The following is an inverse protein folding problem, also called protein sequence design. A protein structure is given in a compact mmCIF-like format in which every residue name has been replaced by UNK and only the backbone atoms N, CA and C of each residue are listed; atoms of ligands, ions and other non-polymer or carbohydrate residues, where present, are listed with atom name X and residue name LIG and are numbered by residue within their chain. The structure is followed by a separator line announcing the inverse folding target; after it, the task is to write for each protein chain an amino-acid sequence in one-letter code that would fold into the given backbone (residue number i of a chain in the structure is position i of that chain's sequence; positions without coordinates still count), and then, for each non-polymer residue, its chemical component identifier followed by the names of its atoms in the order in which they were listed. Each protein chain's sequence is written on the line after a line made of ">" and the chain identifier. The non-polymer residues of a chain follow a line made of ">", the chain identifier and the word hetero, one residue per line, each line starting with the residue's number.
data_IF_079276178132
#
_entry.id   IF_079276178132
#
_cell.length_a   1.000
_cell.length_b   1.000
_cell.length_c   1.000
_cell.angle_alpha   90.00
_cell.angle_beta   90.00
_cell.angle_gamma   90.00
#
_symmetry.space_group_name_H-M   'P 1'
#
loop_
_entity.id
_entity.type
_entity.pdbx_description
1 polymer ?
#
# COMPACT_ATOMS: atom_id res chain seq x y z
N UNK A 1 82.47 13.61 -2.11
CA UNK A 1 81.26 13.16 -3.43
C UNK A 1 80.12 14.04 -2.97
N UNK A 2 79.30 14.86 -3.49
CA UNK A 2 77.79 14.99 -3.48
C UNK A 2 77.57 16.33 -2.25
N UNK A 3 78.28 17.50 -3.03
CA UNK A 3 77.89 18.77 -2.61
C UNK A 3 75.87 18.55 -2.73
N UNK A 4 75.43 19.52 -2.37
CA UNK A 4 74.19 20.10 -2.10
C UNK A 4 72.83 19.36 -2.12
N UNK A 5 72.44 19.15 -1.01
CA UNK A 5 71.09 19.47 -0.05
C UNK A 5 71.12 21.04 -0.84
N UNK A 6 70.20 21.21 -1.69
CA UNK A 6 69.26 22.72 -2.04
C UNK A 6 69.69 22.18 -3.92
N UNK A 7 67.76 21.59 -3.79
CA UNK A 7 67.29 22.35 -4.99
C UNK A 7 65.66 21.71 -4.47
N UNK A 8 64.89 21.84 -3.04
CA UNK A 8 63.60 22.46 -2.90
C UNK A 8 62.94 23.40 -3.88
N UNK A 9 61.56 23.11 -4.78
CA UNK A 9 61.13 24.10 -5.25
C UNK A 9 61.22 23.85 -7.37
N UNK A 10 60.28 23.35 -7.59
CA UNK A 10 59.90 23.54 -9.42
C UNK A 10 59.79 22.37 -9.95
N UNK A 11 59.13 21.47 -10.43
CA UNK A 11 58.13 20.85 -11.09
C UNK A 11 56.71 20.37 -10.71
N UNK A 12 55.92 20.55 -10.06
CA UNK A 12 54.78 20.36 -10.90
C UNK A 12 54.51 19.19 -11.57
N UNK A 13 53.77 18.02 -11.17
CA UNK A 13 52.22 18.52 -10.98
C UNK A 13 51.86 18.14 -12.00
N UNK A 14 51.26 17.09 -12.67
CA UNK A 14 50.48 16.92 -13.68
C UNK A 14 50.22 15.83 -14.65
N UNK A 15 49.23 15.31 -14.03
CA UNK A 15 47.62 14.49 -14.35
C UNK A 15 47.93 13.23 -15.11
N UNK A 16 47.58 12.51 -14.19
CA UNK A 16 46.89 11.20 -14.89
C UNK A 16 45.53 10.94 -13.43
N UNK A 17 44.88 11.13 -13.34
CA UNK A 17 43.66 10.73 -13.01
C UNK A 17 42.80 9.88 -14.39
N UNK A 18 42.64 8.87 -15.24
CA UNK A 18 42.29 8.75 -16.25
C UNK A 18 41.93 7.06 -15.68
N UNK A 19 41.88 6.76 -14.92
CA UNK A 19 40.37 5.43 -14.94
C UNK A 19 39.92 5.10 -13.61
N UNK A 20 39.31 6.26 -12.90
CA UNK A 20 38.64 5.90 -11.64
C UNK A 20 37.35 5.85 -12.30
N UNK A 21 36.85 4.37 -12.69
CA UNK A 21 35.04 4.35 -12.41
C UNK A 21 34.77 4.89 -11.59
N UNK A 22 33.60 5.94 -11.37
CA UNK A 22 32.58 6.79 -10.52
C UNK A 22 32.29 5.54 -10.11
N UNK A 23 32.31 5.66 -8.34
CA UNK A 23 31.56 4.41 -7.20
C UNK A 23 30.84 4.54 -7.55
N UNK A 24 29.53 3.30 -7.67
CA UNK A 24 28.64 2.71 -8.23
C UNK A 24 28.09 3.43 -6.93
N UNK A 25 26.99 4.36 -8.25
CA UNK A 25 26.01 5.44 -6.56
C UNK A 25 25.26 4.03 -5.95
N UNK A 26 24.92 4.46 -4.38
CA UNK A 26 24.80 4.05 -3.53
C UNK A 26 23.04 3.26 -3.95
N UNK A 27 22.52 4.32 -4.57
CA UNK A 27 20.98 3.68 -4.74
C UNK A 27 20.62 2.78 -6.49
N UNK A 28 21.97 2.76 -7.02
CA UNK A 28 21.68 1.83 -8.38
C UNK A 28 22.12 0.54 -7.71
N UNK A 29 22.92 0.28 -6.77
CA UNK A 29 22.76 -1.32 -6.39
C UNK A 29 21.59 -1.54 -5.45
N UNK A 30 20.99 -0.86 -4.42
CA UNK A 30 19.74 -1.37 -4.01
C UNK A 30 18.57 -1.73 -4.52
N UNK A 31 18.56 -1.20 -5.51
CA UNK A 31 17.46 -1.58 -6.56
C UNK A 31 17.85 -3.19 -7.63
N UNK A 32 18.62 -3.07 -7.98
CA UNK A 32 19.22 -4.32 -8.55
C UNK A 32 18.97 -4.86 -7.84
N UNK A 33 19.50 -5.18 -6.25
CA UNK A 33 19.25 -6.28 -5.44
C UNK A 33 17.30 -6.40 -4.82
N UNK A 34 16.77 -5.87 -4.93
CA UNK A 34 15.08 -5.50 -4.85
C UNK A 34 14.55 -6.24 -6.69
N UNK A 35 14.55 -6.17 -7.81
CA UNK A 35 14.69 -6.33 -8.95
C UNK A 35 14.75 -7.97 -8.88
N UNK A 36 15.95 -8.21 -8.88
CA UNK A 36 16.52 -9.50 -8.00
C UNK A 36 15.52 -10.31 -7.39
N UNK A 37 15.11 -10.13 -6.09
CA UNK A 37 14.32 -10.95 -5.36
C UNK A 37 13.01 -10.83 -5.99
N UNK A 38 12.36 -10.03 -6.55
CA UNK A 38 11.31 -9.74 -7.00
C UNK A 38 10.90 -11.04 -8.05
N UNK A 39 12.14 -10.25 -8.80
CA UNK A 39 12.04 -11.55 -10.31
C UNK A 39 11.53 -12.98 -9.93
N UNK A 40 12.88 -13.48 -8.61
CA UNK A 40 12.78 -14.32 -8.06
C UNK A 40 11.24 -15.30 -7.91
N UNK A 41 10.34 -14.45 -6.81
CA UNK A 41 9.27 -14.66 -6.55
C UNK A 41 8.52 -15.13 -7.56
N UNK A 42 8.63 -13.73 -8.52
CA UNK A 42 7.79 -14.11 -10.01
C UNK A 42 8.10 -15.47 -10.92
N UNK A 43 8.80 -16.09 -10.62
CA UNK A 43 9.17 -17.18 -11.46
C UNK A 43 9.31 -18.30 -10.33
N UNK A 44 8.75 -18.17 -9.25
CA UNK A 44 8.01 -18.86 -8.10
C UNK A 44 6.47 -19.46 -7.92
N UNK A 45 5.97 -18.15 -8.76
CA UNK A 45 4.55 -18.15 -8.67
C UNK A 45 3.91 -19.42 -9.93
N UNK A 46 2.77 -20.06 -9.13
CA UNK A 46 1.60 -20.86 -10.20
C UNK A 46 1.34 -20.01 -11.25
N UNK A 47 0.80 -20.81 -12.97
CA UNK A 47 0.48 -20.09 -13.35
C UNK A 47 -0.82 -19.12 -13.42
N UNK A 48 -1.74 -19.66 -13.01
CA UNK A 48 -2.86 -18.96 -12.26
C UNK A 48 -2.51 -17.87 -11.11
N UNK A 49 -1.77 -17.67 -10.29
CA UNK A 49 -1.66 -16.71 -9.59
C UNK A 49 -0.52 -15.55 -10.65
N UNK A 50 -0.04 -15.84 -11.73
CA UNK A 50 1.18 -15.28 -12.67
C UNK A 50 -0.24 -14.39 -13.97
N UNK A 51 -1.58 -14.85 -13.87
CA UNK A 51 -2.18 -14.81 -14.78
C UNK A 51 -3.36 -13.55 -13.97
N UNK A 52 -3.22 -13.81 -12.76
CA UNK A 52 -4.16 -13.13 -12.20
C UNK A 52 -3.20 -11.58 -11.59
N UNK A 53 -2.11 -12.25 -11.60
CA UNK A 53 -0.95 -10.56 -11.20
C UNK A 53 -1.09 -9.70 -12.94
N UNK A 54 -1.00 -10.41 -13.96
CA UNK A 54 -1.02 -9.79 -15.05
C UNK A 54 -2.39 -8.97 -15.13
N UNK A 55 -3.17 -9.54 -14.99
CA UNK A 55 -4.89 -8.80 -14.94
C UNK A 55 -4.73 -7.62 -14.18
N UNK A 56 -4.17 -7.80 -12.78
CA UNK A 56 -4.39 -6.89 -12.13
C UNK A 56 -3.62 -5.42 -12.27
N UNK A 57 -2.11 -6.00 -13.41
CA UNK A 57 -1.49 -4.89 -13.91
C UNK A 57 -1.97 -4.43 -14.85
N UNK A 58 -2.41 -4.55 -15.62
CA UNK A 58 -3.47 -4.36 -17.10
C UNK A 58 -4.58 -3.49 -16.80
N UNK A 59 -5.36 -3.43 -15.64
CA UNK A 59 -6.17 -2.81 -14.87
C UNK A 59 -5.75 -1.31 -14.55
N UNK A 60 -4.80 -1.40 -13.35
CA UNK A 60 -3.92 -0.54 -12.86
C UNK A 60 -3.50 0.42 -14.20
N UNK A 61 -2.93 -0.26 -15.36
CA UNK A 61 -2.38 0.46 -16.15
C UNK A 61 -3.42 1.65 -16.76
N UNK A 62 -4.73 1.10 -16.88
CA UNK A 62 -5.53 1.60 -17.65
C UNK A 62 -6.43 2.70 -16.59
N UNK A 63 -6.17 2.58 -15.52
CA UNK A 63 -6.59 3.92 -14.34
C UNK A 63 -6.03 5.30 -14.88
N UNK A 64 -6.43 6.42 -14.39
CA UNK A 64 -6.28 7.34 -14.61
C UNK A 64 -5.08 8.06 -13.66
N UNK A 65 -4.01 9.05 -13.54
CA UNK A 65 -3.44 9.29 -12.33
C UNK A 65 -3.96 9.92 -11.11
N UNK A 66 -5.21 10.02 -11.26
CA UNK A 66 -6.07 10.60 -9.74
C UNK A 66 -6.12 9.57 -9.79
N UNK A 67 -6.84 8.14 -10.14
CA UNK A 67 -7.11 7.11 -9.49
C UNK A 67 -5.71 5.93 -9.09
N UNK A 68 -4.72 6.34 -9.57
CA UNK A 68 -3.04 5.60 -9.19
C UNK A 68 -2.79 6.38 -7.76
N UNK A 69 -2.88 7.77 -7.61
CA UNK A 69 -2.72 7.85 -6.56
C UNK A 69 -3.65 7.90 -5.29
N UNK A 70 -5.03 7.85 -5.82
CA UNK A 70 -5.80 7.18 -5.13
C UNK A 70 -5.46 5.75 -4.36
N UNK A 71 -5.17 4.89 -5.31
CA UNK A 71 -4.63 3.44 -4.73
C UNK A 71 -3.54 3.30 -3.98
N UNK A 72 -2.87 4.19 -4.45
CA UNK A 72 -1.42 4.44 -3.72
C UNK A 72 -1.77 4.48 -1.94
N UNK A 73 -2.40 5.68 -2.04
CA UNK A 73 -2.79 6.51 -0.74
C UNK A 73 -3.33 5.55 -0.18
N UNK A 74 -4.41 4.48 -0.75
CA UNK A 74 -5.00 3.45 0.53
C UNK A 74 -3.85 2.27 0.37
N UNK A 75 -3.25 1.50 -0.47
CA UNK A 75 -2.10 0.82 0.17
C UNK A 75 -1.15 1.39 0.96
N UNK A 76 -0.72 2.42 1.27
CA UNK A 76 0.49 3.14 2.26
C UNK A 76 -0.69 3.58 3.11
N UNK A 77 -2.22 3.11 3.57
CA UNK A 77 -2.91 2.62 4.90
C UNK A 77 -2.62 1.36 4.93
N UNK A 78 -3.20 0.65 4.55
CA UNK A 78 -2.93 -0.44 4.76
C UNK A 78 -1.47 -1.03 5.24
N UNK A 79 -0.38 -0.76 4.40
CA UNK A 79 0.93 -0.96 4.85
C UNK A 79 1.36 -0.14 6.24
N UNK A 80 0.55 0.68 6.85
CA UNK A 80 0.77 1.05 8.24
C UNK A 80 -0.12 0.03 9.35
N UNK A 81 -0.95 -0.61 8.65
CA UNK A 81 -1.89 -1.27 9.98
C UNK A 81 -0.62 -2.49 10.27
N UNK A 82 -0.80 -2.96 11.43
CA UNK A 82 -0.36 -4.34 12.01
C UNK A 82 -0.69 -5.40 11.73
N UNK A 83 0.10 -6.25 11.05
CA UNK A 83 0.33 -7.39 9.86
C UNK A 83 -1.12 -8.66 10.43
N UNK A 84 -1.50 -8.45 12.21
CA UNK A 84 -2.43 -9.62 12.56
C UNK A 84 -3.78 -9.06 11.78
N UNK A 85 -3.93 -7.40 11.96
CA UNK A 85 -4.78 -7.03 11.51
C UNK A 85 -5.38 -7.09 10.28
N UNK A 86 -4.20 -6.81 9.07
CA UNK A 86 -4.32 -7.16 7.37
C UNK A 86 -5.26 -8.74 7.81
N UNK A 87 -4.25 -9.77 8.26
CA UNK A 87 -4.74 -11.34 8.19
C UNK A 87 -6.08 -11.64 8.68
N UNK A 88 -6.78 -10.50 9.73
CA UNK A 88 -7.94 -10.72 10.15
C UNK A 88 -9.08 -10.18 9.20
N UNK A 89 -8.55 -8.72 8.48
CA UNK A 89 -9.44 -8.67 7.61
C UNK A 89 -9.63 -9.46 6.44
N UNK A 90 -8.05 -10.15 5.91
CA UNK A 90 -8.15 -11.33 4.58
C UNK A 90 -8.87 -12.40 4.98
N UNK A 91 -8.70 -12.81 6.29
CA UNK A 91 -9.54 -14.48 6.71
C UNK A 91 -10.89 -13.92 6.89
N UNK A 92 -11.46 -12.81 7.53
CA UNK A 92 -12.86 -12.19 7.19
C UNK A 92 -13.48 -12.30 6.26
N UNK A 93 -12.80 -11.76 4.78
CA UNK A 93 -12.89 -11.24 4.00
C UNK A 93 -13.12 -13.18 3.02
N UNK A 94 -12.28 -13.67 3.45
CA UNK A 94 -12.15 -15.25 2.71
C UNK A 94 -13.50 -16.13 3.08
N UNK A 95 -13.56 -15.94 4.40
CA UNK A 95 -15.17 -16.45 4.87
C UNK A 95 -16.25 -15.95 4.02
N UNK A 96 -16.57 -15.24 3.35
CA UNK A 96 -17.44 -14.82 2.81
C UNK A 96 -17.60 -15.35 1.66
N UNK A 97 -18.52 -16.73 1.11
CA UNK A 97 -18.61 -17.34 -0.15
C UNK A 97 -18.57 -16.06 -1.43
N UNK A 98 -17.57 -16.63 -2.44
CA UNK A 98 -17.67 -16.11 -3.39
C UNK A 98 -18.84 -15.13 -4.23
N UNK A 99 -20.36 -16.27 -4.09
CA UNK A 99 -21.24 -15.86 -4.93
C UNK A 99 -21.93 -14.57 -3.89
N UNK A 100 -21.44 -14.72 -2.74
CA UNK A 100 -22.36 -13.56 -1.55
C UNK A 100 -21.50 -12.12 -1.83
N UNK A 101 -20.23 -12.09 -1.71
CA UNK A 101 -19.37 -11.29 -1.96
C UNK A 101 -19.74 -10.72 -3.95
N UNK A 102 -20.30 -11.17 -4.56
CA UNK A 102 -20.42 -10.92 -5.85
C UNK A 102 -22.13 -10.07 -5.52
N UNK A 103 -22.89 -10.99 -4.69
CA UNK A 103 -24.43 -10.28 -4.82
C UNK A 103 -24.21 -9.13 -3.85
N UNK A 104 -23.46 -8.60 -2.97
CA UNK A 104 -23.25 -7.85 -2.63
C UNK A 104 -22.49 -6.44 -3.23
N UNK A 105 -21.46 -6.74 -4.01
CA UNK A 105 -21.38 -6.11 -5.45
C UNK A 105 -22.01 -5.34 -5.94
N UNK A 106 -22.89 -6.16 -6.95
CA UNK A 106 -23.79 -5.89 -7.48
C UNK A 106 -25.00 -5.13 -7.00
N UNK A 107 -25.22 -5.59 -5.75
CA UNK A 107 -26.22 -4.50 -4.61
C UNK A 107 -25.43 -3.29 -4.98
N UNK A 108 -24.39 -3.18 -4.28
CA UNK A 108 -23.50 -1.89 -4.57
C UNK A 108 -24.05 -0.74 -5.31
N UNK A 109 -23.39 -1.38 -6.72
CA UNK A 109 -23.48 -0.99 -7.42
C UNK A 109 -24.56 -0.51 -8.35
N UNK A 110 -25.29 -1.23 -8.50
CA UNK A 110 -27.09 -0.89 -8.66
C UNK A 110 -27.49 0.30 -8.23
N UNK A 111 -27.06 0.55 -6.39
CA UNK A 111 -27.59 1.85 -5.63
C UNK A 111 -26.87 3.32 -6.75
N UNK A 112 -28.12 4.54 -6.57
CA UNK A 112 -27.47 5.09 -7.15
C UNK A 112 -26.47 6.31 -6.28
N UNK A 113 -26.00 7.08 -6.79
CA UNK A 113 -24.71 7.63 -5.73
C UNK A 113 -25.64 8.92 -4.43
N UNK A 114 -27.24 8.98 -4.92
CA UNK A 114 -28.07 9.73 -3.96
C UNK A 114 -28.69 8.81 -3.31
N UNK A 115 -28.87 7.85 -3.77
CA UNK A 115 -29.29 6.31 -2.87
C UNK A 115 -27.89 5.70 -1.57
N UNK A 116 -27.13 6.03 -1.90
CA UNK A 116 -26.20 5.29 -1.30
C UNK A 116 -25.63 6.68 0.06
N UNK A 117 -26.10 7.80 -0.69
CA UNK A 117 -25.90 8.89 0.41
C UNK A 117 -26.88 9.03 1.39
N UNK A 118 -27.92 8.99 0.74
CA UNK A 118 -29.16 8.46 1.80
C UNK A 118 -29.10 7.31 2.97
N UNK A 119 -28.30 6.38 2.30
CA UNK A 119 -28.32 5.10 2.90
C UNK A 119 -27.26 5.45 4.01
N UNK A 120 -26.39 6.18 3.81
CA UNK A 120 -25.12 6.40 4.84
C UNK A 120 -25.72 7.26 5.58
N UNK A 121 -26.52 8.29 5.39
CA UNK A 121 -26.87 9.00 6.53
C UNK A 121 -28.23 8.27 7.46
N UNK A 122 -29.09 7.58 7.09
CA UNK A 122 -29.41 6.27 7.70
C UNK A 122 -29.03 5.80 8.53
N UNK A 123 -28.09 5.24 8.13
CA UNK A 123 -26.86 4.37 9.09
C UNK A 123 -26.37 4.94 10.46
N UNK A 124 -26.19 6.30 9.94
CA UNK A 124 -25.72 7.23 10.59
C UNK A 124 -26.67 7.87 12.08
N UNK A 125 -27.13 7.40 12.14
CA UNK A 125 -28.98 7.78 12.96
C UNK A 125 -29.03 6.57 13.71
N UNK A 126 -29.08 5.56 13.48
CA UNK A 126 -29.42 4.03 13.78
C UNK A 126 -28.48 3.57 15.04
N UNK A 127 -29.30 2.64 15.98
CA UNK A 127 -28.21 1.93 16.77
C UNK A 127 -27.53 0.94 16.13
N UNK A 128 -26.24 0.64 16.86
CA UNK A 128 -25.36 -0.80 16.20
C UNK A 128 -26.45 -1.79 15.70
N UNK A 129 -27.48 -2.39 16.38
CA UNK A 129 -28.02 -3.30 16.17
C UNK A 129 -29.08 -3.40 15.20
N UNK A 130 -29.82 -1.91 15.26
CA UNK A 130 -30.49 -1.32 13.97
C UNK A 130 -29.66 -1.87 12.48
N UNK A 131 -28.28 -1.47 12.77
CA UNK A 131 -27.66 -1.02 11.70
C UNK A 131 -27.76 -2.70 11.40
N UNK A 132 -26.98 -3.76 11.90
CA UNK A 132 -27.05 -4.91 11.78
C UNK A 132 -28.23 -5.93 11.59
N UNK A 133 -29.72 -5.64 11.90
CA UNK A 133 -30.32 -5.66 11.24
C UNK A 133 -30.58 -5.36 9.21
N UNK A 134 -30.45 -3.65 9.31
CA UNK A 134 -30.38 -3.46 8.23
C UNK A 134 -29.03 -3.97 6.82
N UNK A 135 -28.08 -4.35 7.35
CA UNK A 135 -26.97 -5.14 6.82
C UNK A 135 -27.59 -6.34 6.28
N UNK A 136 -27.93 -7.39 7.28
CA UNK A 136 -28.82 -8.47 6.77
C UNK A 136 -29.94 -8.50 6.49
N UNK A 137 -30.80 -7.77 6.45
CA UNK A 137 -31.99 -7.26 5.24
C UNK A 137 -31.68 -7.19 3.97
N UNK A 138 -31.04 -6.29 3.88
CA UNK A 138 -30.45 -5.76 2.68
C UNK A 138 -29.30 -6.32 1.95
N UNK A 139 -28.93 -8.30 2.45
CA UNK A 139 -28.29 -8.51 2.18
C UNK A 139 -26.68 -8.33 1.91
N UNK A 140 -26.55 -7.53 2.13
CA UNK A 140 -25.30 -7.14 3.32
C UNK A 140 -24.13 -7.55 4.19
N UNK A 141 -23.03 -7.93 4.16
CA UNK A 141 -22.73 -8.29 5.60
C UNK A 141 -22.77 -8.15 7.19
N UNK A 142 -23.32 -8.24 8.21
CA UNK A 142 -23.61 -7.37 9.47
C UNK A 142 -21.68 -7.36 9.86
N UNK A 143 -21.87 -6.19 10.37
CA UNK A 143 -20.63 -5.39 11.11
C UNK A 143 -20.31 -6.38 12.44
N UNK A 144 -19.47 -7.27 12.14
CA UNK A 144 -18.77 -8.28 13.35
C UNK A 144 -18.73 -7.34 14.60
N UNK A 145 -19.75 -8.23 15.63
CA UNK A 145 -19.55 -8.04 17.42
C UNK A 145 -19.05 -7.27 17.39
N UNK A 146 -19.64 -6.16 19.01
CA UNK A 146 -18.32 -5.14 19.42
C UNK A 146 -16.94 -6.15 19.95
N UNK A 147 -15.99 -5.92 19.11
CA UNK A 147 -14.46 -6.43 19.93
C UNK A 147 -14.58 -4.46 20.75
N UNK A 148 -13.95 -4.95 21.54
CA UNK A 148 -13.09 -3.98 22.46
C UNK A 148 -13.08 -2.83 22.00
N UNK A 149 -13.33 -1.62 21.68
CA UNK A 149 -12.78 0.07 20.87
C UNK A 149 -11.60 -0.36 21.85
N UNK A 150 -10.37 0.06 20.72
CA UNK A 150 -9.35 0.38 21.70
C UNK A 150 -9.52 2.02 22.20
N UNK A 151 -9.51 1.81 23.54
CA UNK A 151 -9.85 2.98 24.23
C UNK A 151 -8.84 4.02 23.67
N UNK A 152 -9.14 5.59 22.88
CA UNK A 152 -8.79 5.88 22.93
C UNK A 152 -8.45 6.73 23.87
N UNK A 153 -6.50 6.92 23.62
CA UNK A 153 -6.00 8.39 25.00
C UNK A 153 -6.48 9.10 25.13
N UNK A 154 -7.27 9.47 26.67
CA UNK A 154 -7.70 10.28 26.81
C UNK A 154 -6.67 11.21 26.89
N UNK A 155 -6.13 12.24 26.04
CA UNK A 155 -5.59 13.17 25.57
C UNK A 155 -5.48 13.98 24.01
N UNK A 156 -6.52 14.45 23.92
CA UNK A 156 -6.26 15.33 22.99
C UNK A 156 -7.43 16.53 23.46
N UNK A 157 -7.20 17.51 23.92
CA UNK A 157 -7.85 18.68 24.74
C UNK A 157 -7.80 19.37 23.55
N UNK A 158 -8.72 20.10 23.35
CA UNK A 158 -8.63 21.18 22.02
C UNK A 158 -7.72 21.96 22.30
N UNK A 159 -6.61 22.82 21.68
CA UNK A 159 -5.92 23.66 22.28
C UNK A 159 -6.74 25.02 21.62
N UNK A 160 -7.65 25.49 22.29
CA UNK A 160 -8.41 26.78 22.25
C UNK A 160 -7.12 27.89 22.18
N UNK A 161 -6.00 28.20 21.63
CA UNK A 161 -6.13 29.57 21.49
C UNK A 161 -5.54 30.11 20.28
#
# INVERSE_FOLDING_TARGET
>A
MKALITLLTLYLLGALPLLAEPPPEPAAQNNRSGETRMLRHLLQMQPEELAALRQTIERIERMSSEEKIQLRERLGKLEKMAPEHIDAMRKRFQSIAPETREAMRQRWLEMTPETRSEWRQKLRTMSREERAQVFEEQGFLPIPGNGPKPSRPAGSESGEE
#
